data_IF_567980434665
#
_entry.id   IF_567980434665
#
_cell.length_a   1.000
_cell.length_b   1.000
_cell.length_c   1.000
_cell.angle_alpha   90.00
_cell.angle_beta   90.00
_cell.angle_gamma   90.00
#
_symmetry.space_group_name_H-M   'P 1'
#
loop_
_entity.id
_entity.type
_entity.pdbx_description
1 polymer ?
#
# COMPACT_ATOMS: atom_id res chain seq x y z
N UNK A 1 -24.17 18.61 60.14
CA UNK A 1 -24.42 17.90 61.74
C UNK A 1 -23.41 16.95 61.73
N UNK A 2 -22.05 17.07 62.42
CA UNK A 2 -21.21 16.21 63.54
C UNK A 2 -21.06 14.78 62.60
N UNK A 3 -19.53 15.08 62.29
CA UNK A 3 -18.18 14.21 63.04
C UNK A 3 -18.13 12.61 63.53
N UNK A 4 -17.44 12.44 62.73
CA UNK A 4 -16.01 11.33 63.84
C UNK A 4 -15.07 11.26 63.05
N UNK A 5 -13.50 11.91 63.31
CA UNK A 5 -12.75 11.42 62.65
C UNK A 5 -12.57 9.77 63.95
N UNK A 6 -11.80 9.00 63.38
CA UNK A 6 -10.66 8.79 64.21
C UNK A 6 -10.05 7.51 63.56
N UNK A 7 -8.38 8.22 64.33
CA UNK A 7 -7.52 7.83 63.52
C UNK A 7 -7.00 5.96 63.66
N UNK A 8 -6.04 5.54 63.46
CA UNK A 8 -5.40 4.54 63.69
C UNK A 8 -4.46 4.20 62.95
N UNK A 9 -3.41 4.99 63.54
CA UNK A 9 -1.77 4.57 63.41
C UNK A 9 -1.55 2.99 63.77
N UNK A 10 -1.06 2.23 62.54
CA UNK A 10 -0.37 1.19 62.68
C UNK A 10 0.36 0.81 61.46
N UNK A 11 1.54 0.74 62.31
CA UNK A 11 2.97 0.20 61.63
C UNK A 11 2.87 -1.38 61.38
N UNK A 12 3.25 -1.65 59.69
CA UNK A 12 3.85 -2.78 59.85
C UNK A 12 3.83 -3.19 58.22
N UNK A 13 5.19 -3.42 57.73
CA UNK A 13 5.69 -4.44 56.67
C UNK A 13 6.16 -3.47 55.43
N UNK A 14 6.99 -3.27 55.52
CA UNK A 14 8.00 -3.19 53.71
C UNK A 14 7.38 -4.26 53.18
N UNK A 15 6.48 -4.27 51.76
CA UNK A 15 6.31 -4.34 50.60
C UNK A 15 8.18 -4.28 49.64
N UNK A 16 8.47 -5.07 50.48
CA UNK A 16 10.31 -4.87 49.71
C UNK A 16 10.29 -5.69 48.53
N UNK A 17 10.07 -4.51 47.66
CA UNK A 17 10.18 -4.79 45.94
C UNK A 17 10.44 -6.55 45.74
N UNK A 18 10.01 -7.54 45.45
CA UNK A 18 10.53 -8.64 44.73
C UNK A 18 10.76 -8.11 43.18
N UNK A 19 11.84 -7.65 42.75
CA UNK A 19 12.82 -7.34 41.24
C UNK A 19 13.31 -8.94 41.66
N UNK A 20 12.27 -9.65 41.17
CA UNK A 20 12.72 -10.56 40.01
C UNK A 20 13.48 -10.35 38.92
N UNK A 21 14.78 -10.34 39.44
CA UNK A 21 15.75 -10.34 38.51
C UNK A 21 15.63 -11.75 37.59
N UNK A 22 14.98 -11.34 36.52
CA UNK A 22 14.90 -12.28 34.99
C UNK A 22 16.46 -13.03 34.91
N UNK A 23 16.74 -14.27 35.05
CA UNK A 23 18.31 -14.75 34.82
C UNK A 23 18.27 -15.33 33.48
N UNK A 24 19.88 -14.29 33.24
CA UNK A 24 20.01 -14.31 31.43
C UNK A 24 19.77 -15.17 31.10
N UNK A 25 19.37 -16.90 31.58
CA UNK A 25 19.21 -17.87 30.44
C UNK A 25 17.62 -17.65 30.45
N UNK A 26 16.89 -16.77 31.22
CA UNK A 26 15.04 -17.14 30.87
C UNK A 26 15.14 -16.09 29.72
N UNK A 27 15.83 -14.91 29.44
CA UNK A 27 15.98 -14.01 29.18
C UNK A 27 16.38 -14.58 27.54
N UNK A 28 17.48 -15.39 27.38
CA UNK A 28 18.03 -15.58 25.91
C UNK A 28 16.92 -16.38 25.03
N UNK A 29 15.72 -17.26 26.41
CA UNK A 29 14.82 -18.22 26.21
C UNK A 29 13.65 -17.21 25.28
N UNK A 30 13.18 -16.16 26.26
CA UNK A 30 12.58 -15.05 25.73
C UNK A 30 12.82 -14.96 24.56
N UNK A 31 13.36 -14.32 24.13
CA UNK A 31 14.58 -13.42 22.79
C UNK A 31 14.26 -14.09 21.77
N UNK A 32 14.72 -15.75 21.93
CA UNK A 32 14.47 -17.21 20.93
C UNK A 32 13.10 -17.37 20.22
N UNK A 33 12.07 -17.51 21.15
CA UNK A 33 11.02 -17.54 21.41
C UNK A 33 9.67 -16.10 20.10
N UNK A 34 10.89 -15.11 20.27
CA UNK A 34 9.91 -13.85 19.57
C UNK A 34 10.98 -13.84 18.52
N UNK A 35 12.21 -14.17 17.75
CA UNK A 35 12.82 -14.39 16.98
C UNK A 35 12.52 -15.43 16.09
N UNK A 36 11.80 -16.27 17.03
CA UNK A 36 10.93 -17.43 15.74
C UNK A 36 9.63 -17.16 15.14
N UNK A 37 8.75 -16.19 15.66
CA UNK A 37 7.64 -15.48 15.29
C UNK A 37 7.77 -14.45 14.69
N UNK A 38 9.14 -13.84 15.02
CA UNK A 38 9.12 -12.67 13.81
C UNK A 38 9.46 -12.97 12.91
N UNK A 39 10.51 -14.45 12.91
CA UNK A 39 11.13 -15.09 11.17
C UNK A 39 9.63 -15.71 10.34
N UNK A 40 8.72 -15.98 11.29
CA UNK A 40 7.35 -16.31 10.73
C UNK A 40 6.58 -15.22 10.24
N UNK A 41 6.12 -14.37 10.71
CA UNK A 41 6.37 -13.09 10.21
C UNK A 41 6.77 -12.64 9.14
N UNK A 42 7.82 -12.18 9.10
CA UNK A 42 8.81 -11.60 7.99
C UNK A 42 8.16 -12.18 6.78
N UNK A 43 8.58 -14.18 6.98
CA UNK A 43 7.99 -14.79 5.28
C UNK A 43 6.79 -14.48 4.96
N UNK A 44 5.76 -14.40 5.95
CA UNK A 44 4.17 -13.79 5.54
C UNK A 44 4.05 -13.14 5.13
N UNK A 45 4.52 -11.70 5.61
CA UNK A 45 4.57 -10.70 5.26
C UNK A 45 5.35 -10.60 3.75
N UNK A 46 6.97 -11.07 3.34
CA UNK A 46 7.55 -11.36 2.23
C UNK A 46 7.15 -12.12 1.16
N UNK A 47 6.18 -13.44 1.30
CA UNK A 47 4.65 -13.42 0.85
C UNK A 47 4.03 -12.23 -0.22
N UNK A 48 3.69 -11.60 0.62
CA UNK A 48 2.89 -10.64 0.70
C UNK A 48 3.27 -9.91 -0.62
N UNK A 49 4.09 -9.00 0.07
CA UNK A 49 5.25 -8.55 -1.12
C UNK A 49 5.53 -8.87 -1.92
N UNK A 50 5.63 -10.06 -2.47
CA UNK A 50 5.61 -10.90 -3.95
C UNK A 50 4.40 -10.98 -4.53
N UNK A 51 3.19 -11.29 -3.51
CA UNK A 51 1.80 -10.92 -4.56
C UNK A 51 1.63 -9.75 -5.02
N UNK A 52 2.03 -8.78 -4.46
CA UNK A 52 1.81 -7.42 -4.69
C UNK A 52 2.28 -7.02 -5.85
N UNK A 53 3.72 -7.58 -5.56
CA UNK A 53 4.45 -6.92 -7.30
C UNK A 53 4.22 -7.94 -8.25
N UNK A 54 3.47 -8.97 -8.20
CA UNK A 54 3.09 -9.29 -9.56
C UNK A 54 1.52 -8.89 -10.39
N UNK A 55 0.64 -8.67 -8.99
CA UNK A 55 -0.42 -7.56 -9.49
C UNK A 55 0.11 -6.50 -9.96
N UNK A 56 0.90 -5.47 -9.59
CA UNK A 56 1.66 -4.53 -10.24
C UNK A 56 1.83 -4.44 -11.41
N UNK A 57 2.95 -5.84 -11.50
CA UNK A 57 3.65 -6.07 -12.49
C UNK A 57 2.74 -6.53 -13.76
N UNK A 58 1.31 -7.48 -13.49
CA UNK A 58 0.62 -7.50 -14.31
C UNK A 58 -0.61 -6.40 -14.76
N UNK A 59 -1.30 -5.52 -13.71
CA UNK A 59 -1.71 -4.33 -14.23
C UNK A 59 -0.82 -3.32 -14.98
N UNK A 60 0.41 -3.31 -14.78
CA UNK A 60 1.14 -2.98 -15.68
C UNK A 60 1.21 -2.90 -17.25
N UNK A 61 1.61 -3.87 -17.34
CA UNK A 61 1.28 -5.03 -18.39
C UNK A 61 -0.10 -4.57 -19.55
N UNK A 62 -1.09 -4.49 -18.50
CA UNK A 62 -2.25 -4.24 -19.13
C UNK A 62 -2.64 -2.91 -19.47
N UNK A 63 -2.05 -2.25 -18.71
CA UNK A 63 -1.99 -0.74 -18.79
C UNK A 63 -1.11 -0.15 -20.24
N UNK A 64 0.15 -0.59 -20.64
CA UNK A 64 0.79 -0.56 -21.68
C UNK A 64 0.08 -0.87 -22.99
N UNK A 65 -0.55 -2.49 -22.36
CA UNK A 65 -1.31 -2.58 -24.19
C UNK A 65 -2.49 -2.12 -24.31
N UNK A 66 -3.40 -0.86 -23.29
CA UNK A 66 -4.34 -0.17 -23.44
C UNK A 66 -3.78 0.91 -24.09
N UNK A 67 -2.80 1.69 -23.42
CA UNK A 67 -1.91 2.63 -24.01
C UNK A 67 -1.19 2.34 -25.39
N UNK A 68 -0.84 1.41 -26.16
CA UNK A 68 -0.82 0.85 -27.81
C UNK A 68 -2.20 0.69 -28.33
N UNK A 69 -3.46 0.23 -27.93
CA UNK A 69 -4.68 0.26 -28.48
C UNK A 69 -5.31 1.74 -28.37
N UNK A 70 -5.30 2.48 -27.61
CA UNK A 70 -5.67 4.02 -27.57
C UNK A 70 -4.75 4.88 -28.93
N UNK A 71 -3.73 3.54 -28.95
CA UNK A 71 -2.76 4.84 -30.19
C UNK A 71 -3.17 4.60 -31.48
N UNK A 72 -3.53 3.17 -31.83
CA UNK A 72 -4.09 2.55 -33.21
C UNK A 72 -5.47 3.36 -33.03
N UNK A 73 -6.55 3.30 -31.89
CA UNK A 73 -7.63 3.94 -32.29
C UNK A 73 -7.37 5.46 -32.76
N UNK A 74 -6.70 6.32 -31.66
CA UNK A 74 -6.32 7.73 -32.31
C UNK A 74 -5.64 7.59 -33.69
N UNK A 75 -5.12 7.05 -34.35
CA UNK A 75 -4.56 6.66 -35.75
C UNK A 75 -5.87 6.77 -36.95
N UNK A 76 -6.82 5.69 -36.36
CA UNK A 76 -7.57 5.68 -37.20
C UNK A 76 -8.66 6.78 -37.03
N UNK A 77 -8.91 7.46 -36.41
CA UNK A 77 -10.06 8.54 -35.97
C UNK A 77 -9.44 9.76 -36.63
N UNK A 78 -8.11 9.68 -37.01
CA UNK A 78 -7.59 10.54 -37.57
C UNK A 78 -7.63 10.18 -39.23
N UNK A 79 -7.26 9.01 -39.53
CA UNK A 79 -7.62 9.01 -40.79
C UNK A 79 -9.29 8.76 -41.63
N UNK A 80 -9.81 8.66 -40.25
CA UNK A 80 -11.29 8.60 -40.99
C UNK A 80 -11.65 10.69 -41.49
N UNK A 81 -10.68 11.44 -40.31
CA UNK A 81 -11.10 12.62 -40.36
C UNK A 81 -10.51 13.14 -41.79
N UNK A 82 -9.18 12.34 -42.31
CA UNK A 82 -8.76 12.87 -43.22
C UNK A 82 -9.96 12.42 -44.58
N UNK A 83 -10.00 11.48 -44.45
CA UNK A 83 -11.33 10.84 -45.40
C UNK A 83 -12.05 11.68 -45.48
N UNK A 84 -12.88 12.26 -44.38
CA UNK A 84 -13.89 13.01 -44.14
C UNK A 84 -13.21 14.41 -45.11
N UNK A 85 -12.03 14.88 -44.35
CA UNK A 85 -12.29 16.10 -45.60
C UNK A 85 -11.86 15.98 -47.03
N UNK A 86 -11.31 14.51 -47.49
CA UNK A 86 -11.19 14.72 -48.99
C UNK A 86 -12.44 14.56 -49.17
N UNK A 87 -13.84 13.63 -48.96
CA UNK A 87 -15.03 14.04 -49.44
C UNK A 87 -15.43 15.18 -49.23
N UNK A 88 -15.19 15.99 -48.59
CA UNK A 88 -15.62 17.32 -48.00
C UNK A 88 -15.23 18.12 -49.77
N UNK A 89 -14.01 17.82 -49.92
CA UNK A 89 -13.24 18.63 -51.46
C UNK A 89 -13.54 18.08 -52.14
N UNK A 90 -14.31 16.34 -52.66
CA UNK A 90 -15.09 16.29 -53.96
C UNK A 90 -16.43 16.84 -53.99
N UNK A 91 -16.77 17.53 -52.58
CA UNK A 91 -18.67 17.93 -52.93
C UNK A 91 -19.50 17.24 -52.40
N UNK A 92 -18.75 15.43 -52.14
CA UNK A 92 -19.91 14.68 -51.48
C UNK A 92 -20.26 14.85 -49.70
N UNK A 93 -20.66 15.23 -49.41
CA UNK A 93 -22.08 15.94 -48.09
C UNK A 93 -22.34 14.80 -47.85
N UNK A 94 -22.45 13.54 -48.57
CA UNK A 94 -23.84 12.52 -47.57
C UNK A 94 -22.47 11.45 -46.95
N UNK A 95 -21.20 11.03 -47.82
CA UNK A 95 -19.83 10.58 -47.80
C UNK A 95 -19.58 11.12 -46.62
N UNK A 96 -18.83 12.43 -46.14
CA UNK A 96 -18.26 13.46 -45.38
C UNK A 96 -19.04 12.92 -43.97
N UNK A 97 -20.63 12.86 -43.84
CA UNK A 97 -20.94 12.80 -42.91
C UNK A 97 -21.44 11.61 -41.97
N UNK A 98 -20.90 10.52 -43.06
CA UNK A 98 -21.18 9.68 -42.59
C UNK A 98 -19.52 9.31 -41.69
N UNK A 99 -18.59 9.89 -42.66
CA UNK A 99 -17.10 9.35 -41.90
C UNK A 99 -17.09 10.04 -40.51
N UNK A 100 -18.01 11.38 -40.92
CA UNK A 100 -18.14 12.09 -39.21
C UNK A 100 -18.51 11.54 -38.47
N UNK A 101 -19.82 10.77 -38.45
CA UNK A 101 -20.21 10.18 -37.40
C UNK A 101 -19.48 8.77 -36.90
N UNK A 102 -18.97 8.02 -37.75
CA UNK A 102 -17.72 7.40 -37.47
C UNK A 102 -16.97 7.69 -36.65
N UNK A 103 -16.27 8.60 -37.11
CA UNK A 103 -15.43 9.35 -36.11
C UNK A 103 -15.95 9.93 -35.03
N UNK A 104 -16.83 10.56 -34.67
CA UNK A 104 -17.43 10.65 -33.53
C UNK A 104 -17.58 9.39 -32.77
N UNK A 105 -18.18 8.24 -33.11
CA UNK A 105 -18.80 7.05 -32.66
C UNK A 105 -16.92 6.83 -31.92
N UNK A 106 -15.88 6.86 -32.74
CA UNK A 106 -14.50 6.32 -32.62
C UNK A 106 -13.77 7.40 -31.51
N UNK A 107 -14.21 8.88 -30.83
CA UNK A 107 -14.08 9.81 -30.48
C UNK A 107 -14.85 9.38 -29.09
N UNK A 108 -15.69 8.84 -28.78
CA UNK A 108 -16.48 8.26 -27.72
C UNK A 108 -15.74 6.80 -26.63
N UNK A 109 -15.23 5.72 -28.17
CA UNK A 109 -15.02 4.91 -27.61
C UNK A 109 -13.10 5.12 -26.76
N UNK A 110 -12.40 6.23 -27.67
CA UNK A 110 -11.38 6.22 -27.11
C UNK A 110 -11.51 7.04 -25.87
N UNK A 111 -12.88 7.65 -25.26
CA UNK A 111 -13.39 8.54 -24.24
C UNK A 111 -13.10 7.96 -23.19
N UNK A 112 -14.04 6.14 -23.00
CA UNK A 112 -14.42 5.40 -22.20
C UNK A 112 -12.78 4.24 -22.12
N UNK A 113 -12.21 4.14 -23.04
CA UNK A 113 -10.95 3.75 -22.85
C UNK A 113 -9.90 4.59 -21.96
N UNK A 114 -9.69 6.15 -22.42
CA UNK A 114 -9.03 6.61 -21.47
C UNK A 114 -9.53 7.08 -19.83
N UNK A 115 -11.10 6.31 -19.52
CA UNK A 115 -11.44 6.59 -18.24
C UNK A 115 -11.20 5.38 -17.75
N UNK A 116 -11.11 4.39 -18.55
CA UNK A 116 -10.35 2.80 -17.70
C UNK A 116 -9.18 2.62 -17.94
N UNK A 117 -8.39 3.12 -18.61
CA UNK A 117 -6.73 3.31 -18.46
C UNK A 117 -6.51 4.30 -17.23
N UNK A 118 -7.06 5.85 -16.47
CA UNK A 118 -6.43 6.12 -15.78
C UNK A 118 -7.43 5.60 -14.34
N UNK A 119 -8.90 4.62 -14.47
CA UNK A 119 -8.79 3.73 -13.15
C UNK A 119 -7.41 2.63 -12.83
N UNK A 120 -6.91 1.96 -14.02
CA UNK A 120 -5.99 1.04 -13.54
C UNK A 120 -4.96 1.33 -13.00
N UNK A 121 -4.90 2.96 -13.71
CA UNK A 121 -3.36 3.76 -13.30
C UNK A 121 -3.85 4.20 -11.54
N UNK A 122 -5.07 4.33 -11.30
CA UNK A 122 -5.56 4.37 -9.69
C UNK A 122 -5.26 3.13 -9.21
N UNK A 123 -5.76 2.25 -9.43
CA UNK A 123 -5.62 0.97 -8.72
C UNK A 123 -4.00 0.74 -8.21
N UNK A 124 -3.60 0.88 -9.31
CA UNK A 124 -1.78 0.95 -9.60
C UNK A 124 -1.02 1.58 -8.17
N UNK A 125 -1.65 3.30 -7.95
CA UNK A 125 -1.27 4.02 -7.32
C UNK A 125 -2.11 3.13 -5.94
N UNK A 126 -2.84 2.70 -5.80
CA UNK A 126 -2.96 2.36 -4.39
C UNK A 126 -2.13 1.14 -3.68
N UNK A 127 -1.79 0.11 -4.76
CA UNK A 127 -1.40 -0.99 -4.38
C UNK A 127 -0.19 -0.86 -3.70
N UNK A 128 0.67 0.66 -4.88
CA UNK A 128 2.02 1.16 -4.50
C UNK A 128 2.05 1.42 -2.92
N UNK A 129 0.74 2.13 -2.39
CA UNK A 129 0.39 3.38 -1.21
C UNK A 129 0.35 1.94 -0.18
N UNK A 130 -0.35 1.32 -0.36
CA UNK A 130 -0.25 -0.31 0.68
C UNK A 130 0.71 -1.24 0.57
N UNK A 131 1.45 -1.02 0.37
CA UNK A 131 3.13 -1.54 -0.03
C UNK A 131 3.94 -0.95 0.80
N UNK A 132 3.84 0.61 0.63
CA UNK A 132 4.66 1.31 1.10
C UNK A 132 4.39 1.38 3.07
N UNK A 133 3.27 1.53 3.53
CA UNK A 133 2.38 1.80 4.58
C UNK A 133 2.99 0.03 4.74
N UNK A 134 2.60 -1.02 4.47
CA UNK A 134 3.40 -2.13 5.43
C UNK A 134 4.86 -1.82 4.96
N UNK A 135 5.34 -1.46 4.40
CA UNK A 135 7.06 -1.72 4.73
C UNK A 135 7.27 -0.05 5.63
N UNK A 136 6.84 1.01 6.45
CA UNK A 136 6.69 1.56 7.24
C UNK A 136 6.27 1.06 8.18
N UNK A 137 5.25 0.62 8.44
CA UNK A 137 5.10 -0.23 10.27
C UNK A 137 5.81 -0.98 10.06
N UNK A 138 6.51 -2.29 8.73
CA UNK A 138 7.88 -2.78 9.88
C UNK A 138 9.45 -2.32 9.77
N UNK A 139 9.48 -1.18 9.38
CA UNK A 139 10.35 -0.32 9.65
C UNK A 139 10.32 0.58 11.52
N UNK A 140 8.63 0.91 11.71
CA UNK A 140 8.30 1.53 12.96
C UNK A 140 8.58 0.63 14.34
N UNK A 141 7.90 -0.59 13.63
CA UNK A 141 8.50 -2.24 14.78
C UNK A 141 9.77 -2.49 14.86
N UNK A 142 10.69 -2.34 13.91
CA UNK A 142 12.08 -2.62 14.10
C UNK A 142 12.89 -1.57 14.74
N UNK A 143 12.32 0.12 15.12
CA UNK A 143 12.84 0.75 15.85
C UNK A 143 12.51 0.64 16.96
N UNK A 144 11.10 0.55 17.19
CA UNK A 144 10.49 -0.25 18.54
C UNK A 144 11.25 -1.28 19.42
N UNK A 145 11.46 -2.11 18.89
CA UNK A 145 12.30 -3.28 18.94
C UNK A 145 13.67 -2.75 19.49
N UNK A 146 14.32 -2.53 18.54
CA UNK A 146 15.67 -2.12 19.00
C UNK A 146 15.73 -1.05 20.06
N UNK A 147 15.03 0.12 20.57
CA UNK A 147 14.57 0.95 21.86
C UNK A 147 14.67 -0.15 23.39
N UNK A 148 13.50 -1.01 23.05
CA UNK A 148 13.37 -2.01 23.65
C UNK A 148 14.75 -2.48 24.22
N UNK A 149 15.26 -2.85 23.32
CA UNK A 149 16.43 -3.93 23.52
C UNK A 149 17.58 -2.76 24.01
N UNK A 150 17.90 -1.66 23.48
CA UNK A 150 18.98 -0.82 24.03
C UNK A 150 18.39 -0.44 25.78
N UNK A 151 17.22 -0.05 26.05
CA UNK A 151 16.71 -0.17 27.43
C UNK A 151 17.35 -1.16 28.14
N UNK A 152 16.82 -2.48 28.02
CA UNK A 152 17.28 -3.86 28.71
C UNK A 152 18.86 -3.81 28.99
N UNK A 153 19.63 -3.52 27.73
CA UNK A 153 20.86 -3.68 28.10
C UNK A 153 21.41 -2.65 28.87
N UNK A 154 20.96 -1.21 28.44
CA UNK A 154 20.95 -0.23 29.72
C UNK A 154 20.68 -0.40 30.71
N UNK A 155 19.53 -1.44 31.31
CA UNK A 155 19.26 -1.42 32.43
C UNK A 155 20.15 -2.86 33.17
N UNK A 156 20.35 -3.91 32.40
CA UNK A 156 20.97 -5.09 32.92
C UNK A 156 22.82 -4.42 33.00
N UNK A 157 23.33 -3.71 32.60
CA UNK A 157 24.58 -3.19 33.03
C UNK A 157 24.97 -1.40 33.85
N UNK A 158 23.65 -1.78 35.04
CA UNK A 158 23.81 -1.13 36.44
C UNK A 158 23.19 -1.98 37.01
N UNK A 159 23.52 -3.62 37.07
CA UNK A 159 23.34 -4.36 38.17
C UNK A 159 24.84 -4.85 38.21
#
# INVERSE_FOLDING_TARGET
MKTKTLMMTGLLSMISAAAFAQTPVAQVHQDNAQIRQDTQQIRQDTREIKHDNAVIAEKKGEVAADKQQLRAEKQERNALARAEHAELKKGDLVGARQLDQARRDEQHAIKQEKHELRHDQKVIANHKADKQEAKLARHEEKVERHEDRVKRDHDAGKI
#
